data_IF_156540070334
#
_entry.id   IF_156540070334
#
_cell.length_a   1.000
_cell.length_b   1.000
_cell.length_c   1.000
_cell.angle_alpha   90.00
_cell.angle_beta   90.00
_cell.angle_gamma   90.00
#
_symmetry.space_group_name_H-M   'P 1'
#
loop_
_entity.id
_entity.type
_entity.pdbx_description
1 polymer ?
#
# COMPACT_ATOMS: atom_id res chain seq x y z
N UNK A 1 -5.44 17.02 7.14
CA UNK A 1 -4.51 18.27 7.81
C UNK A 1 -3.06 18.36 8.31
N UNK A 2 -2.42 18.47 7.58
CA UNK A 2 -0.23 18.23 8.56
C UNK A 2 -0.98 19.21 9.60
N UNK A 3 -0.24 18.64 10.70
CA UNK A 3 0.55 19.43 11.93
C UNK A 3 1.09 20.33 11.41
N UNK A 4 0.18 22.01 12.13
CA UNK A 4 1.30 23.18 12.03
C UNK A 4 1.07 24.12 13.17
N UNK A 5 1.47 24.77 13.26
CA UNK A 5 1.36 25.85 14.68
C UNK A 5 -0.50 26.00 14.51
N UNK A 6 -0.89 26.37 13.40
CA UNK A 6 -2.79 26.70 12.94
C UNK A 6 -3.52 25.37 13.49
N UNK A 7 -3.13 24.21 13.26
CA UNK A 7 -3.58 22.71 13.34
C UNK A 7 -2.33 21.93 14.37
N UNK A 8 -2.92 21.88 15.79
CA UNK A 8 -1.38 21.49 16.54
C UNK A 8 -1.88 20.03 16.64
N UNK A 9 -3.05 19.35 16.85
CA UNK A 9 -3.62 18.14 16.38
C UNK A 9 -4.58 17.84 15.18
N UNK A 10 -3.96 17.33 13.88
CA UNK A 10 -4.91 17.19 13.18
C UNK A 10 -5.73 15.97 13.28
N UNK A 11 -5.86 15.43 14.40
CA UNK A 11 -7.05 13.96 14.59
C UNK A 11 -7.69 14.35 14.82
N UNK A 12 -8.01 15.95 15.36
CA UNK A 12 -9.58 16.59 15.54
C UNK A 12 -10.13 17.59 15.15
N UNK A 13 -9.45 17.55 13.48
CA UNK A 13 -10.09 18.66 12.46
C UNK A 13 -10.51 17.77 11.03
N UNK A 14 -11.36 18.13 10.54
CA UNK A 14 -11.96 17.62 9.88
C UNK A 14 -10.85 17.77 8.36
N UNK A 15 -10.99 16.54 7.36
CA UNK A 15 -10.23 17.06 6.03
C UNK A 15 -10.89 17.06 4.67
N UNK A 16 -11.63 18.61 4.57
CA UNK A 16 -12.16 18.66 3.38
C UNK A 16 -12.33 18.42 2.35
N UNK A 17 -13.31 18.26 1.75
CA UNK A 17 -12.87 17.55 -0.40
C UNK A 17 -12.68 18.66 -0.80
N UNK A 18 -13.00 20.07 -0.44
CA UNK A 18 -12.86 21.29 -1.08
C UNK A 18 -12.03 21.58 -0.45
N UNK A 19 -11.22 23.25 -0.72
CA UNK A 19 -10.53 23.86 -0.33
C UNK A 19 -12.04 25.10 0.15
N UNK A 20 -11.27 25.81 0.47
CA UNK A 20 -12.56 27.63 0.59
C UNK A 20 -12.67 27.90 -0.68
N UNK A 21 -11.82 28.08 -1.72
CA UNK A 21 -11.90 28.61 -2.91
C UNK A 21 -12.85 27.52 -3.93
N UNK A 22 -13.45 26.77 -3.10
CA UNK A 22 -14.36 25.56 -4.13
C UNK A 22 -13.77 24.10 -4.86
N UNK A 23 -12.45 24.89 -5.17
CA UNK A 23 -11.74 23.25 -5.93
C UNK A 23 -11.51 21.94 -5.36
N UNK A 24 -11.12 21.10 -5.57
CA UNK A 24 -11.09 19.63 -4.66
C UNK A 24 -9.76 19.68 -4.05
N UNK A 25 -9.19 19.15 -2.78
CA UNK A 25 -8.72 19.21 -2.07
C UNK A 25 -7.74 17.51 -2.89
N UNK A 26 -6.59 16.97 -2.53
CA UNK A 26 -6.04 15.72 -3.63
C UNK A 26 -6.92 14.73 -2.72
N UNK A 27 -7.46 14.78 -1.26
CA UNK A 27 -8.29 13.94 -0.87
C UNK A 27 -9.56 13.58 -1.38
N UNK A 28 -10.17 14.80 -1.74
CA UNK A 28 -11.27 15.21 -2.93
C UNK A 28 -11.53 14.74 -4.24
N UNK A 29 -10.00 14.70 -4.56
CA UNK A 29 -9.55 14.18 -6.29
C UNK A 29 -9.47 12.51 -5.90
N UNK A 30 -9.46 11.93 -4.62
CA UNK A 30 -8.84 10.80 -4.47
C UNK A 30 -10.67 10.05 -4.13
N UNK A 31 -11.21 10.65 -3.21
CA UNK A 31 -12.73 10.49 -3.20
C UNK A 31 -13.49 10.17 -4.16
N UNK A 32 -13.35 11.86 -5.14
CA UNK A 32 -14.49 11.45 -6.23
C UNK A 32 -13.86 10.19 -7.28
N UNK A 33 -12.66 10.00 -7.47
CA UNK A 33 -11.81 8.94 -8.02
C UNK A 33 -12.40 7.80 -7.64
N UNK A 34 -12.81 7.47 -6.75
CA UNK A 34 -13.00 5.89 -5.71
C UNK A 34 -14.49 6.11 -6.33
N UNK A 35 -15.29 7.09 -6.23
CA UNK A 35 -16.92 7.16 -6.34
C UNK A 35 -16.81 6.79 -7.36
N UNK A 36 -16.27 7.14 -8.32
CA UNK A 36 -16.53 7.15 -9.78
C UNK A 36 -16.44 5.69 -10.23
N UNK A 37 -15.33 4.95 -9.83
CA UNK A 37 -15.03 3.47 -10.47
C UNK A 37 -16.06 2.22 -9.78
N UNK A 38 -16.65 3.09 -8.07
CA UNK A 38 -17.56 2.20 -7.57
C UNK A 38 -18.85 2.39 -8.17
N UNK A 39 -19.29 3.25 -9.38
CA UNK A 39 -19.97 4.18 -9.83
C UNK A 39 -20.28 3.17 -11.18
N UNK A 40 -19.26 2.51 -11.99
CA UNK A 40 -18.82 2.09 -12.77
C UNK A 40 -19.09 3.33 -13.96
N UNK A 41 -18.59 4.47 -13.61
CA UNK A 41 -18.57 5.23 -14.69
C UNK A 41 -16.94 5.85 -15.37
N UNK A 42 -15.77 4.66 -14.65
CA UNK A 42 -14.85 4.66 -14.73
C UNK A 42 -13.94 3.53 -14.42
N UNK A 43 -12.43 2.84 -14.89
CA UNK A 43 -11.94 2.23 -14.26
C UNK A 43 -11.32 2.39 -12.63
N UNK A 44 -10.82 1.71 -12.28
CA UNK A 44 -10.48 2.29 -10.91
C UNK A 44 -8.99 2.51 -11.29
N UNK A 45 -9.11 3.63 -10.42
CA UNK A 45 -7.16 4.10 -10.26
C UNK A 45 -6.19 2.94 -9.73
N UNK A 46 -4.80 2.59 -10.53
CA UNK A 46 -3.91 2.33 -9.77
C UNK A 46 -3.16 3.15 -8.45
N UNK A 47 -2.82 2.62 -7.67
CA UNK A 47 -2.88 3.19 -6.35
C UNK A 47 -1.01 2.32 -6.06
N UNK A 48 0.01 3.37 -5.89
CA UNK A 48 1.05 2.53 -5.25
C UNK A 48 0.97 2.43 -3.32
N UNK A 49 1.00 1.42 -2.34
CA UNK A 49 0.55 1.51 -1.52
C UNK A 49 1.65 1.69 -0.23
N UNK A 50 2.27 2.68 0.13
CA UNK A 50 3.48 2.44 1.21
C UNK A 50 2.48 2.39 2.32
N UNK A 51 3.29 1.17 3.22
CA UNK A 51 2.75 1.16 4.68
C UNK A 51 3.84 1.27 5.81
N UNK A 52 3.75 2.11 6.62
CA UNK A 52 4.72 2.51 7.71
C UNK A 52 4.23 1.69 8.75
N UNK A 53 5.80 0.66 8.76
CA UNK A 53 5.80 -0.58 9.91
C UNK A 53 5.97 -0.22 11.31
N UNK A 54 7.04 0.70 11.40
CA UNK A 54 7.76 1.56 12.32
C UNK A 54 8.11 2.93 11.89
N UNK A 55 8.42 3.32 13.04
CA UNK A 55 9.29 4.86 12.86
C UNK A 55 10.74 4.56 12.16
N UNK A 56 10.95 5.29 11.26
CA UNK A 56 11.27 4.80 10.07
C UNK A 56 11.60 3.89 9.31
N UNK A 57 10.63 3.17 9.14
CA UNK A 57 10.58 2.10 8.37
C UNK A 57 9.30 2.14 7.34
N UNK A 58 9.47 2.08 6.37
CA UNK A 58 8.32 2.18 5.10
C UNK A 58 8.56 0.74 4.65
N UNK A 59 7.74 0.08 4.43
CA UNK A 59 7.72 -1.21 3.32
C UNK A 59 6.49 -0.57 1.98
N UNK A 60 7.19 -0.96 1.05
CA UNK A 60 6.27 -0.85 -0.44
C UNK A 60 5.13 -2.15 -0.32
N UNK A 61 4.21 -2.02 -0.53
CA UNK A 61 3.08 -3.35 -0.46
C UNK A 61 2.87 -3.35 -1.50
N UNK A 62 2.75 -2.56 -2.59
CA UNK A 62 2.82 -3.43 -4.43
C UNK A 62 1.55 -2.43 -4.76
N UNK A 63 1.00 -2.45 -5.61
CA UNK A 63 0.13 -1.62 -6.14
C UNK A 63 -1.67 -1.92 -6.17
N UNK A 64 -2.36 -1.33 -5.74
CA UNK A 64 -3.67 -1.63 -5.10
C UNK A 64 -4.25 -0.85 -6.35
N UNK A 65 -6.09 -1.80 -6.92
CA UNK A 65 -7.23 -0.50 -7.48
C UNK A 65 -7.91 0.04 -5.87
N UNK A 66 -8.09 1.06 -6.84
CA UNK A 66 -8.91 2.03 -5.56
C UNK A 66 -10.31 2.27 -5.98
N UNK A 67 -11.47 1.72 -5.24
CA UNK A 67 -12.47 0.64 -5.87
C UNK A 67 -13.94 1.64 -5.13
N UNK A 68 -13.27 1.86 -3.86
CA UNK A 68 -14.58 2.95 -3.69
C UNK A 68 -13.90 3.85 -2.27
N UNK A 69 -14.75 4.59 -2.01
CA UNK A 69 -15.21 5.79 -0.92
C UNK A 69 -16.17 5.93 -0.22
N UNK A 70 -16.25 6.15 1.13
CA UNK A 70 -17.02 7.07 2.16
C UNK A 70 -16.46 7.52 3.06
N UNK A 71 -17.46 7.85 4.00
CA UNK A 71 -17.24 9.31 4.41
C UNK A 71 -17.92 8.72 5.87
N UNK A 72 -17.37 8.88 7.40
CA UNK A 72 -17.97 8.44 8.27
C UNK A 72 -17.14 9.27 9.90
N UNK A 73 -18.07 9.14 10.56
CA UNK A 73 -17.83 10.18 11.53
C UNK A 73 -16.65 9.14 12.44
N UNK A 74 -15.77 9.61 13.03
CA UNK A 74 -14.98 9.14 14.49
C UNK A 74 -15.26 10.16 15.71
N UNK A 75 -14.84 9.53 16.64
CA UNK A 75 -15.05 10.69 18.11
C UNK A 75 -14.87 12.00 17.88
N UNK A 76 -13.68 12.46 16.91
CA UNK A 76 -13.59 13.72 16.87
C UNK A 76 -13.78 14.57 15.78
N UNK A 77 -13.98 13.76 14.42
CA UNK A 77 -13.79 14.37 13.20
C UNK A 77 -14.94 13.55 12.41
N UNK A 78 -15.02 14.39 11.13
CA UNK A 78 -15.57 13.08 9.69
C UNK A 78 -14.19 12.61 8.97
N UNK A 79 -13.88 11.23 8.89
CA UNK A 79 -12.65 10.91 7.95
C UNK A 79 -13.52 10.30 6.98
N UNK A 80 -12.46 10.43 5.73
CA UNK A 80 -12.86 9.84 4.45
C UNK A 80 -12.30 8.49 4.56
N UNK A 81 -12.69 7.51 4.21
CA UNK A 81 -11.85 6.07 4.21
C UNK A 81 -12.11 5.33 2.15
N UNK A 82 -11.34 4.81 2.05
CA UNK A 82 -11.29 4.35 1.09
C UNK A 82 -10.71 2.66 0.95
N UNK A 83 -11.29 1.97 0.32
CA UNK A 83 -11.50 0.68 -0.02
C UNK A 83 -10.24 0.08 -1.11
N UNK A 84 -9.55 -0.25 -0.97
CA UNK A 84 -8.46 -0.75 -1.59
C UNK A 84 -8.63 -1.96 -2.20
N UNK A 85 -8.02 -2.74 -3.38
CA UNK A 85 -7.80 -3.93 -3.37
C UNK A 85 -6.25 -4.14 -3.71
N UNK A 86 -5.75 -5.02 -3.19
CA UNK A 86 -4.12 -5.30 -3.75
C UNK A 86 -4.25 -5.99 -4.47
N UNK A 87 -3.45 -5.97 -6.00
CA UNK A 87 -3.82 -6.73 -7.25
C UNK A 87 -1.85 -7.14 -7.29
N UNK A 88 -2.01 -8.36 -8.52
CA UNK A 88 -0.77 -8.44 -8.91
C UNK A 88 -0.65 -8.66 -10.41
N UNK A 89 0.31 -7.98 -11.21
CA UNK A 89 0.23 -8.27 -12.77
C UNK A 89 -0.53 -7.06 -13.13
N UNK A 90 -0.67 -5.73 -12.75
CA UNK A 90 -1.01 -4.64 -13.55
C UNK A 90 -0.15 -3.48 -12.41
N UNK A 91 1.09 -3.61 -11.92
CA UNK A 91 2.21 -3.11 -11.79
C UNK A 91 2.96 -2.20 -12.63
N UNK A 92 2.29 -2.12 -13.82
CA UNK A 92 3.06 -1.38 -15.18
C UNK A 92 1.94 -0.28 -15.28
N UNK A 93 2.51 0.89 -14.86
CA UNK A 93 1.30 2.06 -14.75
C UNK A 93 1.00 2.44 -16.59
N UNK A 94 2.32 2.19 -17.36
CA UNK A 94 1.98 2.74 -18.75
C UNK A 94 1.07 1.91 -19.63
N UNK A 95 0.30 0.89 -19.06
CA UNK A 95 -1.12 0.06 -19.25
C UNK A 95 -1.46 0.10 -19.27
N UNK A 96 -3.05 -0.19 -20.12
CA UNK A 96 -3.93 -0.13 -19.21
C UNK A 96 -4.76 -0.67 -18.09
N UNK A 97 -5.37 -0.13 -17.09
CA UNK A 97 -6.09 -0.59 -16.22
C UNK A 97 -6.02 -2.12 -16.44
N UNK A 98 -5.96 -3.50 -15.80
CA UNK A 98 -6.50 -4.86 -16.21
C UNK A 98 -7.42 -5.19 -14.84
N UNK A 99 -8.78 -5.44 -15.47
CA UNK A 99 -10.11 -5.76 -14.56
C UNK A 99 -9.80 -7.10 -13.98
N UNK A 100 -9.54 -8.20 -14.68
CA UNK A 100 -9.16 -9.18 -14.44
C UNK A 100 -7.97 -9.62 -13.60
N UNK A 101 -6.86 -8.75 -12.91
CA UNK A 101 -5.62 -8.57 -12.15
C UNK A 101 -6.24 -9.15 -11.06
N UNK A 102 -4.93 -10.24 -10.89
CA UNK A 102 -5.46 -11.33 -9.86
C UNK A 102 -5.44 -10.57 -8.08
N UNK A 103 -6.03 -11.11 -7.41
CA UNK A 103 -5.73 -10.29 -6.10
C UNK A 103 -5.00 -10.86 -5.50
N UNK A 104 -3.95 -10.26 -4.93
CA UNK A 104 -2.79 -10.75 -3.98
C UNK A 104 -3.28 -10.37 -2.65
N UNK A 105 -2.31 -11.24 -1.99
CA UNK A 105 -2.66 -11.38 -0.34
C UNK A 105 -1.36 -10.35 -0.17
N UNK A 106 -1.65 -9.31 1.14
CA UNK A 106 -0.46 -8.60 1.78
C UNK A 106 0.28 -9.93 3.00
N UNK A 107 1.27 -9.06 3.29
CA UNK A 107 2.46 -9.91 3.75
C UNK A 107 1.75 -9.03 5.74
N UNK A 108 1.41 -9.65 6.70
CA UNK A 108 0.91 -8.76 7.66
C UNK A 108 2.19 -8.13 8.52
N UNK A 109 1.50 -7.38 8.86
CA UNK A 109 2.75 -5.94 9.69
C UNK A 109 3.42 -6.69 10.71
N UNK A 110 2.84 -7.57 11.68
CA UNK A 110 2.96 -8.44 12.57
C UNK A 110 4.33 -9.57 11.81
N UNK A 111 4.16 -9.55 11.12
CA UNK A 111 5.19 -10.59 10.10
C UNK A 111 6.53 -9.92 9.35
N UNK A 112 6.04 -8.71 9.19
CA UNK A 112 7.11 -8.08 8.40
C UNK A 112 8.31 -7.21 9.85
N UNK A 113 7.65 -6.92 10.98
CA UNK A 113 8.12 -6.40 12.09
C UNK A 113 9.37 -8.04 12.42
N UNK A 114 8.83 -8.96 12.26
CA UNK A 114 9.64 -10.46 12.83
C UNK A 114 10.95 -10.41 11.82
N UNK A 115 10.24 -10.28 10.11
CA UNK A 115 11.57 -11.11 9.41
C UNK A 115 12.35 -9.81 9.05
N UNK A 116 12.01 -8.14 9.40
CA UNK A 116 12.92 -7.09 9.60
C UNK A 116 13.76 -7.17 10.89
N UNK A 117 13.52 -7.86 12.22
CA UNK A 117 14.14 -7.56 13.24
C UNK A 117 15.07 -9.01 12.92
N UNK A 118 14.45 -10.07 12.37
CA UNK A 118 15.35 -11.73 12.09
C UNK A 118 16.82 -11.06 11.02
N UNK A 119 16.32 -10.42 10.00
CA UNK A 119 17.42 -10.21 9.11
C UNK A 119 17.98 -9.00 9.62
N UNK A 120 17.73 -8.34 10.25
CA UNK A 120 18.42 -7.30 10.76
C UNK A 120 18.27 -6.30 10.00
N UNK A 121 17.35 -5.91 9.30
CA UNK A 121 17.15 -4.63 8.30
C UNK A 121 18.31 -4.64 6.92
N UNK A 122 18.68 -6.11 6.49
CA UNK A 122 19.36 -6.43 5.44
C UNK A 122 19.17 -7.11 4.23
N UNK A 123 19.67 -6.96 3.12
CA UNK A 123 18.78 -7.86 1.97
C UNK A 123 19.78 -9.36 2.82
N UNK A 124 19.06 -10.24 2.72
CA UNK A 124 19.15 -11.84 2.85
C UNK A 124 20.74 -12.38 1.77
N UNK A 125 20.48 -11.49 0.70
CA UNK A 125 21.64 -12.20 -0.49
C UNK A 125 22.84 -11.75 -0.24
N UNK A 126 22.90 -10.27 0.17
CA UNK A 126 24.18 -9.23 0.35
C UNK A 126 24.27 -8.50 1.11
N UNK A 127 23.27 -8.64 1.87
CA UNK A 127 23.56 -7.56 3.24
C UNK A 127 23.33 -6.06 2.89
N UNK A 128 22.72 -5.45 1.93
CA UNK A 128 22.22 -4.12 1.27
C UNK A 128 21.66 -3.70 2.22
N UNK A 129 21.46 -2.38 2.79
CA UNK A 129 20.61 -2.00 3.38
C UNK A 129 19.76 -0.84 3.33
N UNK A 130 19.63 -1.07 1.72
CA UNK A 130 18.55 0.16 1.04
C UNK A 130 18.17 -1.08 0.09
N UNK A 131 16.79 -0.01 -0.26
CA UNK A 131 15.57 -0.40 -1.41
C UNK A 131 15.00 -1.63 -1.06
N UNK A 132 15.12 -1.91 0.01
CA UNK A 132 14.37 -3.61 1.02
C UNK A 132 12.94 -3.46 0.56
N UNK A 133 12.59 -5.27 0.42
CA UNK A 133 11.52 -5.21 -0.14
C UNK A 133 11.45 -6.53 0.43
N UNK A 134 10.03 -6.76 0.79
CA UNK A 134 9.67 -8.28 1.49
C UNK A 134 9.12 -9.36 0.49
N UNK A 135 9.52 -10.30 0.44
CA UNK A 135 9.46 -11.16 -0.91
C UNK A 135 9.03 -12.58 0.00
N UNK A 136 8.33 -13.07 -0.90
CA UNK A 136 7.99 -14.47 -0.45
C UNK A 136 9.55 -15.62 -1.12
N UNK A 137 9.21 -16.53 -0.21
CA UNK A 137 10.34 -17.14 -0.27
C UNK A 137 9.67 -18.38 -1.29
N UNK A 138 8.91 -19.21 -1.28
CA UNK A 138 7.72 -19.86 -1.72
C UNK A 138 6.90 -19.29 -2.46
N UNK A 139 6.84 -18.37 -3.47
CA UNK A 139 5.66 -18.01 -4.19
C UNK A 139 3.93 -18.04 -3.60
N UNK A 140 3.08 -17.23 -3.43
CA UNK A 140 1.72 -17.56 -3.09
C UNK A 140 1.28 -18.52 -4.24
N UNK A 141 1.10 -18.06 -5.48
CA UNK A 141 0.66 -19.14 -6.25
C UNK A 141 1.15 -21.03 -6.20
N UNK A 142 2.55 -20.53 -5.59
CA UNK A 142 3.00 -22.17 -5.52
C UNK A 142 2.72 -22.56 -4.00
N UNK A 143 1.91 -22.12 -3.35
CA UNK A 143 1.15 -22.54 -2.23
C UNK A 143 2.01 -22.04 -1.23
N UNK A 144 2.75 -20.88 -1.24
CA UNK A 144 3.54 -19.85 -0.20
C UNK A 144 2.33 -19.32 0.61
N UNK A 145 3.14 -19.31 2.54
CA UNK A 145 1.96 -18.78 3.05
C UNK A 145 2.75 -17.07 3.06
N UNK A 146 2.02 -15.72 3.55
CA UNK A 146 2.16 -14.60 3.99
C UNK A 146 2.40 -14.61 5.46
N UNK A 147 1.93 -15.43 6.24
CA UNK A 147 1.72 -15.55 7.84
C UNK A 147 2.50 -16.37 8.74
N UNK A 148 3.75 -16.77 7.98
CA UNK A 148 4.80 -17.35 8.90
C UNK A 148 5.97 -16.38 8.12
N UNK A 149 6.99 -15.80 9.33
CA UNK A 149 8.34 -14.92 9.00
C UNK A 149 9.28 -16.52 8.22
N UNK A 150 9.01 -17.59 8.37
CA UNK A 150 9.93 -18.43 7.65
C UNK A 150 9.89 -18.54 5.78
N UNK A 151 8.60 -17.98 5.91
CA UNK A 151 8.46 -18.19 4.39
C UNK A 151 8.54 -16.54 3.66
N UNK A 152 9.09 -15.70 4.71
CA UNK A 152 9.53 -14.05 3.84
C UNK A 152 11.14 -13.87 4.30
N UNK A 153 11.26 -12.97 3.19
CA UNK A 153 12.61 -12.91 3.16
C UNK A 153 12.94 -11.13 2.95
N UNK A 154 14.42 -10.30 3.44
CA UNK A 154 14.19 -9.12 2.68
C UNK A 154 15.24 -9.12 1.88
N UNK A 155 14.57 -8.70 0.70
CA UNK A 155 15.82 -8.83 -0.47
C UNK A 155 16.15 -6.95 -0.94
N UNK A 156 17.16 -6.63 -1.16
CA UNK A 156 17.19 -5.28 -1.86
C UNK A 156 16.93 -5.37 -3.42
N UNK A 157 16.48 -4.61 -3.98
CA UNK A 157 15.68 -4.15 -5.56
C UNK A 157 16.44 -4.92 -6.76
N UNK A 158 17.66 -5.16 -6.10
CA UNK A 158 18.43 -5.95 -7.53
C UNK A 158 17.85 -7.62 -7.22
N UNK A 159 18.33 -7.84 -6.12
CA UNK A 159 17.53 -9.24 -5.90
C UNK A 159 16.21 -9.76 -5.97
N UNK A 160 15.77 -8.52 -5.53
CA UNK A 160 14.17 -8.90 -5.50
C UNK A 160 13.77 -8.89 -7.40
N UNK A 161 14.36 -8.14 -8.00
CA UNK A 161 14.13 -8.11 -9.36
C UNK A 161 14.86 -9.71 -9.44
N UNK A 162 15.80 -9.99 -10.14
CA UNK A 162 16.50 -11.25 -10.38
C UNK A 162 15.81 -12.54 -9.87
N UNK A 163 15.04 -12.28 -8.67
CA UNK A 163 14.38 -13.95 -8.12
C UNK A 163 12.86 -13.56 -8.93
N UNK A 164 12.05 -12.31 -9.06
CA UNK A 164 11.34 -12.52 -9.93
C UNK A 164 10.20 -13.62 -9.08
N UNK A 165 8.97 -14.77 -9.76
CA UNK A 165 8.49 -15.91 -9.47
C UNK A 165 9.68 -17.27 -9.65
N UNK A 166 10.12 -17.04 -9.50
CA UNK A 166 11.37 -18.21 -9.28
C UNK A 166 11.36 -18.83 -7.74
N UNK A 167 11.27 -20.00 -7.23
CA UNK A 167 11.77 -20.50 -5.96
C UNK A 167 13.44 -20.91 -6.29
N UNK A 168 13.93 -20.29 -5.13
CA UNK A 168 15.44 -21.01 -5.06
C UNK A 168 15.38 -22.26 -4.34
#
# INVERSE_FOLDING_TARGET
MPKTASCPNPKVVDQPLKFATGGPTQNGKFYAAAKAANAGNRLPERVRVYEKIRAGIWSYNGVFHLVDAWSEPDEFRTVHKFKLVAVSGDEDLSQPVRIDAERRRLIPTDIKLEVWKRDGGKCTMCGATNELHFDHILPFAKGGTSLKADNVQLLCARHNLMKSDHIQ
#
